data_IF_332301526681
#
_entry.id   IF_332301526681
#
_cell.length_a   1.000
_cell.length_b   1.000
_cell.length_c   1.000
_cell.angle_alpha   90.00
_cell.angle_beta   90.00
_cell.angle_gamma   90.00
#
_symmetry.space_group_name_H-M   'P 1'
#
loop_
_entity.id
_entity.type
_entity.pdbx_description
1 polymer ?
#
# COMPACT_ATOMS: atom_id res chain seq x y z
N UNK A 1 -23.31 -38.41 39.24
CA UNK A 1 -23.44 -37.54 39.14
C UNK A 1 -23.17 -36.74 39.93
N UNK A 2 -22.46 -35.96 40.06
CA UNK A 2 -21.45 -34.56 40.45
C UNK A 2 -20.84 -33.54 39.43
N UNK A 3 -21.30 -33.14 38.49
CA UNK A 3 -21.70 -31.43 38.93
C UNK A 3 -19.99 -30.56 39.36
N UNK A 4 -19.21 -30.65 38.72
CA UNK A 4 -17.61 -29.74 38.46
C UNK A 4 -18.47 -28.79 37.27
N UNK A 5 -19.38 -27.99 37.83
CA UNK A 5 -19.40 -27.02 36.95
C UNK A 5 -18.22 -25.68 36.71
N UNK A 6 -18.63 -24.91 35.87
CA UNK A 6 -18.06 -24.07 35.27
C UNK A 6 -16.91 -23.05 35.56
N UNK A 7 -15.84 -23.19 35.08
CA UNK A 7 -14.97 -22.11 35.12
C UNK A 7 -14.78 -21.69 33.80
N UNK A 8 -15.55 -20.87 33.33
CA UNK A 8 -15.33 -19.59 32.13
C UNK A 8 -15.47 -18.66 32.67
N UNK A 9 -14.42 -17.54 32.80
CA UNK A 9 -14.76 -16.28 33.26
C UNK A 9 -13.75 -15.70 33.20
N UNK A 10 -13.47 -14.88 31.80
CA UNK A 10 -12.71 -13.37 31.62
C UNK A 10 -11.46 -13.55 30.58
N UNK A 11 -11.89 -13.45 29.16
CA UNK A 11 -12.03 -12.16 29.03
C UNK A 11 -11.23 -10.56 29.12
N UNK A 12 -9.81 -10.55 28.86
CA UNK A 12 -8.84 -10.01 28.38
C UNK A 12 -7.59 -10.10 27.63
N UNK A 13 -7.33 -10.26 26.57
CA UNK A 13 -7.71 -8.63 25.80
C UNK A 13 -7.54 -9.42 24.37
N UNK A 14 -7.98 -8.41 23.61
CA UNK A 14 -7.86 -7.48 22.70
C UNK A 14 -6.67 -7.22 22.27
N UNK A 15 -5.66 -8.07 21.56
CA UNK A 15 -5.16 -7.20 20.63
C UNK A 15 -5.35 -8.24 19.49
N UNK A 16 -6.55 -7.90 18.47
CA UNK A 16 -5.99 -6.68 17.50
C UNK A 16 -6.07 -7.14 16.38
N UNK A 17 -7.07 -7.03 15.25
CA UNK A 17 -7.12 -7.69 14.08
C UNK A 17 -6.30 -7.23 13.14
N UNK A 18 -5.51 -8.04 12.70
CA UNK A 18 -5.76 -7.90 10.96
C UNK A 18 -5.41 -9.17 10.47
N UNK A 19 -5.79 -9.53 9.45
CA UNK A 19 -5.18 -10.68 8.50
C UNK A 19 -4.48 -9.98 7.37
N UNK A 20 -3.82 -9.58 7.70
CA UNK A 20 -2.84 -8.65 6.79
C UNK A 20 -1.76 -9.06 6.05
N UNK A 21 -2.68 -10.22 5.33
CA UNK A 21 -1.52 -10.54 3.95
C UNK A 21 -2.34 -10.47 3.04
N UNK A 22 -2.91 -9.19 2.31
CA UNK A 22 -2.91 -8.66 0.75
C UNK A 22 -2.20 -8.76 0.09
N UNK A 23 -2.33 -10.08 -1.09
CA UNK A 23 -0.93 -10.00 -2.11
C UNK A 23 -0.60 -11.03 -2.04
N UNK A 24 -0.87 -12.10 -2.22
CA UNK A 24 -0.23 -13.72 -2.56
C UNK A 24 -1.31 -13.92 -3.36
N UNK A 25 -1.44 -13.22 -4.28
CA UNK A 25 -1.35 -13.78 -6.03
C UNK A 25 -0.37 -12.92 -6.76
N UNK A 26 0.58 -13.79 -6.85
CA UNK A 26 1.67 -13.11 -7.82
C UNK A 26 1.28 -13.17 -9.37
N UNK A 27 0.45 -12.41 -9.88
CA UNK A 27 0.73 -11.83 -11.60
C UNK A 27 -0.58 -10.74 -11.55
N UNK A 28 -0.36 -9.54 -11.79
CA UNK A 28 -0.68 -8.59 -12.70
C UNK A 28 -1.48 -7.78 -11.45
N UNK A 29 -1.24 -7.78 -9.96
CA UNK A 29 -1.89 -6.40 -9.53
C UNK A 29 -0.99 -4.57 -9.70
N UNK A 30 -1.20 -3.66 -10.45
CA UNK A 30 -0.49 -2.73 -10.44
C UNK A 30 -0.47 -2.10 -8.79
N UNK A 31 -0.94 -2.06 -8.16
CA UNK A 31 -0.13 -2.05 -6.27
C UNK A 31 0.85 -2.45 -6.02
N UNK A 32 0.97 -3.99 -6.52
CA UNK A 32 2.10 -4.60 -6.12
C UNK A 32 3.53 -3.98 -6.63
N UNK A 33 3.43 -3.80 -8.32
CA UNK A 33 4.52 -3.29 -9.06
C UNK A 33 4.79 -1.79 -8.42
N UNK A 34 3.52 -0.98 -7.85
CA UNK A 34 3.69 0.25 -7.50
C UNK A 34 4.87 0.12 -6.24
N UNK A 35 4.15 -0.99 -5.30
CA UNK A 35 4.58 -1.09 -3.73
C UNK A 35 6.05 -1.09 -3.99
N UNK A 36 6.36 -2.37 -5.21
CA UNK A 36 8.28 -2.78 -5.30
C UNK A 36 8.71 -1.45 -5.77
N UNK A 37 8.32 -0.58 -6.91
CA UNK A 37 9.00 0.76 -7.07
C UNK A 37 9.18 1.77 -5.57
N UNK A 38 8.10 1.87 -5.11
CA UNK A 38 8.21 3.00 -3.83
C UNK A 38 9.36 2.16 -3.09
N UNK A 39 9.41 0.65 -2.84
CA UNK A 39 10.23 -0.01 -2.40
C UNK A 39 11.98 0.76 -2.45
N UNK A 40 12.07 0.58 -3.64
CA UNK A 40 13.05 0.97 -4.41
C UNK A 40 13.67 2.02 -4.68
N UNK A 41 12.79 3.24 -4.47
CA UNK A 41 12.91 4.66 -4.67
C UNK A 41 13.11 5.29 -3.42
N UNK A 42 12.27 4.74 -2.15
CA UNK A 42 12.26 5.22 -0.71
C UNK A 42 12.71 4.31 0.70
N UNK A 43 12.70 2.94 -0.10
CA UNK A 43 13.12 1.74 0.78
C UNK A 43 11.78 1.70 1.97
N UNK A 44 11.13 1.77 1.98
CA UNK A 44 9.89 1.49 2.36
C UNK A 44 9.25 0.26 2.25
N UNK A 45 9.12 -0.61 2.53
CA UNK A 45 8.65 -2.29 2.50
C UNK A 45 7.80 -2.11 2.03
N UNK A 46 6.98 -2.77 0.96
CA UNK A 46 5.83 -2.98 0.16
C UNK A 46 4.95 -3.45 1.08
N UNK A 47 4.90 -4.20 1.70
CA UNK A 47 3.76 -4.46 2.82
C UNK A 47 3.31 -3.30 3.56
N UNK A 48 4.33 -2.41 4.08
CA UNK A 48 3.71 -1.01 4.62
C UNK A 48 2.89 -0.19 3.77
N UNK A 49 3.08 -0.18 2.20
CA UNK A 49 2.67 0.59 1.15
C UNK A 49 0.97 0.43 1.00
N UNK A 50 0.25 0.72 1.48
CA UNK A 50 -1.65 0.87 1.55
C UNK A 50 -1.95 2.03 0.32
N UNK A 51 -2.70 1.16 -0.11
CA UNK A 51 -4.33 2.72 -1.06
C UNK A 51 -4.16 4.13 0.16
N UNK A 52 -4.32 3.78 1.07
CA UNK A 52 -4.48 5.11 1.70
C UNK A 52 -3.47 5.81 1.99
N UNK A 53 -2.29 5.59 1.72
CA UNK A 53 -0.89 5.82 2.47
C UNK A 53 -0.68 7.26 1.27
N UNK A 54 -0.22 8.05 1.76
CA UNK A 54 0.22 8.94 1.17
C UNK A 54 1.86 9.17 1.33
N UNK A 55 2.39 9.66 -0.03
CA UNK A 55 4.13 9.60 -0.18
C UNK A 55 4.51 10.74 1.42
N UNK A 56 4.03 11.24 1.65
CA UNK A 56 4.35 12.01 3.39
C UNK A 56 4.51 10.98 4.27
N UNK A 57 3.36 10.34 4.19
CA UNK A 57 3.31 9.21 5.78
C UNK A 57 4.23 8.08 5.15
N UNK A 58 4.74 7.94 4.02
CA UNK A 58 5.81 6.81 3.99
C UNK A 58 7.21 7.50 4.26
N UNK A 59 7.15 8.58 3.90
CA UNK A 59 8.98 9.12 4.17
C UNK A 59 9.05 9.61 2.50
N UNK A 60 8.60 9.40 2.05
CA UNK A 60 9.29 9.82 0.57
C UNK A 60 9.16 11.31 0.54
N UNK A 61 10.41 11.75 0.24
CA UNK A 61 10.59 13.04 0.00
C UNK A 61 10.74 13.70 -1.46
N UNK A 62 10.65 14.81 -1.68
CA UNK A 62 9.80 15.58 -2.45
C UNK A 62 10.41 14.98 -3.84
N UNK A 63 12.13 14.93 -3.73
CA UNK A 63 12.91 14.46 -5.07
C UNK A 63 12.74 12.99 -5.32
N UNK A 64 12.17 11.66 -4.08
CA UNK A 64 11.75 10.32 -4.06
C UNK A 64 10.34 10.24 -4.86
N UNK A 65 9.41 11.49 -4.72
CA UNK A 65 8.34 11.36 -5.26
C UNK A 65 8.34 11.59 -6.87
N UNK A 66 9.12 12.46 -7.38
CA UNK A 66 9.65 13.26 -8.90
C UNK A 66 10.51 11.52 -8.94
N UNK A 67 10.94 10.89 -8.58
CA UNK A 67 11.48 9.69 -9.29
C UNK A 67 10.48 8.44 -9.05
N UNK A 68 9.68 8.33 -8.35
CA UNK A 68 8.76 7.44 -8.29
C UNK A 68 8.06 7.38 -9.71
N UNK A 69 7.16 8.61 -10.16
CA UNK A 69 6.48 9.50 -11.13
C UNK A 69 6.90 8.57 -11.92
N UNK A 70 8.97 9.33 -12.89
CA UNK A 70 9.05 9.17 -14.00
C UNK A 70 9.66 7.28 -13.84
N UNK A 71 9.66 6.85 -12.45
CA UNK A 71 9.93 4.98 -13.32
C UNK A 71 8.51 4.66 -13.32
N UNK A 72 7.60 5.19 -12.80
CA UNK A 72 6.11 4.56 -12.78
C UNK A 72 5.53 4.76 -14.30
N UNK A 73 5.94 6.40 -14.99
CA UNK A 73 5.60 6.06 -16.28
C UNK A 73 6.36 5.53 -17.45
N UNK A 74 8.04 5.27 -16.76
CA UNK A 74 8.72 4.76 -17.88
C UNK A 74 8.09 3.03 -18.00
N UNK A 75 7.85 2.32 -16.06
CA UNK A 75 7.09 0.99 -15.99
C UNK A 75 5.91 0.81 -16.91
N UNK A 76 5.15 1.43 -16.87
CA UNK A 76 3.65 1.38 -17.28
C UNK A 76 3.29 1.47 -18.71
N UNK A 77 4.36 2.33 -19.29
CA UNK A 77 4.22 3.22 -20.86
C UNK A 77 3.16 4.49 -20.97
N UNK A 78 2.78 4.95 -19.10
CA UNK A 78 1.71 5.80 -19.39
C UNK A 78 2.63 7.15 -19.19
N UNK A 79 1.85 8.64 -19.30
CA UNK A 79 1.96 9.82 -19.22
C UNK A 79 1.56 10.62 -18.32
N UNK A 80 2.33 11.26 -16.93
CA UNK A 80 1.46 11.68 -16.15
C UNK A 80 1.77 13.54 -16.31
N UNK A 81 1.37 14.56 -16.32
CA UNK A 81 1.71 15.77 -16.38
C UNK A 81 1.38 16.42 -14.85
N UNK A 82 1.88 17.37 -14.69
CA UNK A 82 2.49 17.71 -13.53
C UNK A 82 1.06 18.27 -12.92
N UNK A 83 -0.41 18.89 -13.34
CA UNK A 83 -1.48 19.05 -12.93
C UNK A 83 -1.74 17.32 -12.47
N UNK A 84 -1.76 16.46 -13.13
CA UNK A 84 -2.56 14.83 -12.69
C UNK A 84 -1.43 14.68 -11.34
N UNK A 85 0.34 14.45 -11.53
CA UNK A 85 0.95 14.18 -10.43
C UNK A 85 0.35 15.34 -9.18
N UNK A 86 -0.02 16.31 -9.37
CA UNK A 86 0.12 17.20 -8.09
C UNK A 86 -1.32 17.11 -7.92
N UNK A 87 -2.55 16.56 -8.62
CA UNK A 87 -3.71 16.00 -7.92
C UNK A 87 -4.28 14.66 -7.32
N UNK A 88 -2.93 13.73 -6.96
CA UNK A 88 -2.63 12.47 -6.56
C UNK A 88 -2.15 12.89 -4.91
N UNK A 89 -3.26 12.54 -4.02
CA UNK A 89 -2.91 12.53 -2.69
C UNK A 89 -2.49 11.46 -1.53
N UNK A 90 -3.00 10.15 -2.42
CA UNK A 90 -2.82 9.00 -2.18
C UNK A 90 -2.02 7.88 -3.17
N UNK A 91 -1.27 6.21 -2.50
CA UNK A 91 -0.81 5.55 -3.92
C UNK A 91 -1.87 5.30 -4.34
N UNK A 92 -2.99 5.16 -4.15
CA UNK A 92 -4.26 4.47 -4.35
C UNK A 92 -4.86 5.49 -5.75
N UNK A 93 -4.33 6.75 -5.51
CA UNK A 93 -4.54 7.59 -6.36
C UNK A 93 -3.67 7.49 -7.80
N UNK A 94 -2.50 7.23 -7.65
CA UNK A 94 -1.53 6.67 -8.37
C UNK A 94 -1.83 5.30 -9.29
N UNK A 95 -1.85 4.23 -8.02
CA UNK A 95 -2.07 2.84 -8.53
C UNK A 95 -3.49 2.97 -9.52
N UNK A 96 -4.81 3.34 -9.19
CA UNK A 96 -5.56 3.17 -9.83
C UNK A 96 -5.85 4.38 -11.48
N UNK A 97 -4.88 5.82 -11.56
CA UNK A 97 -4.47 5.62 -12.57
C UNK A 97 -3.46 4.88 -13.44
N UNK A 98 -2.12 4.91 -13.01
CA UNK A 98 -2.01 4.14 -14.19
C UNK A 98 -2.32 2.38 -14.42
N UNK A 99 -3.48 1.60 -13.29
CA UNK A 99 -4.23 0.81 -13.87
C UNK A 99 -5.33 1.23 -15.28
N UNK A 100 -5.73 2.32 -14.89
CA UNK A 100 -7.09 2.77 -16.29
C UNK A 100 -6.13 2.93 -17.51
N UNK A 101 -4.79 3.68 -16.91
CA UNK A 101 -3.77 3.76 -18.37
C UNK A 101 -2.53 3.07 -18.93
N UNK A 102 -2.37 1.71 -18.13
CA UNK A 102 -1.62 0.62 -18.86
C UNK A 102 -2.08 -0.02 -19.87
#
# INVERSE_FOLDING_TARGET
>A
MELSQRLNLGKLADLGTAPDQPGADASLDTMGQVAALIESVAGVEADEVTAESTADSLGIDSLARIELIVRAEEQFGVRIDEETALSFDTIGDLVAYLADNE
#
